data_IF_526960409319
#
_entry.id   IF_526960409319
#
_cell.length_a   1.000
_cell.length_b   1.000
_cell.length_c   1.000
_cell.angle_alpha   90.00
_cell.angle_beta   90.00
_cell.angle_gamma   90.00
#
_symmetry.space_group_name_H-M   'P 1'
#
loop_
_entity.id
_entity.type
_entity.pdbx_description
1 polymer ?
#
# COMPACT_ATOMS: atom_id res chain seq x y z
N UNK A 1 9.53 1.35 -8.10
CA UNK A 1 10.21 1.29 -7.00
C UNK A 1 10.27 3.02 -6.56
N UNK A 2 10.56 3.19 -5.08
CA UNK A 2 11.06 4.35 -4.37
C UNK A 2 12.39 3.81 -4.15
N UNK A 3 13.21 4.66 -3.28
CA UNK A 3 14.85 4.55 -2.98
C UNK A 3 14.67 3.47 -1.88
N UNK A 4 13.86 3.36 -1.09
CA UNK A 4 14.19 1.64 0.02
C UNK A 4 14.26 0.07 -1.05
N UNK A 5 13.17 0.48 -1.46
CA UNK A 5 12.61 -0.64 -3.23
C UNK A 5 13.53 -0.89 -3.70
N UNK A 6 14.31 0.15 -4.34
CA UNK A 6 15.11 0.00 -5.23
C UNK A 6 16.70 -0.63 -4.55
N UNK A 7 17.04 -0.74 -3.48
CA UNK A 7 17.55 -1.52 -2.54
C UNK A 7 17.44 -2.48 -2.40
N UNK A 8 15.94 -2.78 -1.90
CA UNK A 8 15.50 -4.42 -1.31
C UNK A 8 15.75 -5.28 -2.89
N UNK A 9 15.48 -4.64 -4.44
CA UNK A 9 14.91 -5.29 -4.86
C UNK A 9 16.63 -5.51 -6.21
N UNK A 10 16.47 -6.82 -6.52
CA UNK A 10 17.44 -7.40 -7.21
C UNK A 10 17.97 -6.64 -8.74
N UNK A 11 16.83 -6.60 -9.59
CA UNK A 11 16.92 -5.87 -10.65
C UNK A 11 17.32 -4.26 -10.89
N UNK A 12 17.62 -3.33 -9.76
CA UNK A 12 17.83 -2.11 -9.13
C UNK A 12 19.51 -2.11 -8.56
N UNK A 13 19.45 -2.67 -7.56
CA UNK A 13 20.57 -3.15 -6.81
C UNK A 13 21.57 -3.90 -7.43
N UNK A 14 22.63 -3.52 -7.74
CA UNK A 14 23.59 -4.56 -8.36
C UNK A 14 25.18 -4.06 -7.38
N UNK A 15 24.97 -3.15 -5.99
CA UNK A 15 26.35 -3.37 -5.45
C UNK A 15 26.97 -4.11 -5.00
N UNK A 16 28.11 -4.10 -5.13
CA UNK A 16 29.26 -5.08 -4.46
C UNK A 16 29.39 -4.63 -2.89
N UNK A 17 29.68 -3.54 -2.32
CA UNK A 17 29.78 -3.52 -1.08
C UNK A 17 28.60 -3.55 -0.15
N UNK A 18 28.94 -3.28 1.31
CA UNK A 18 27.74 -3.80 2.29
C UNK A 18 26.56 -3.65 2.23
N UNK A 19 25.48 -2.81 0.89
CA UNK A 19 24.57 -2.45 0.77
C UNK A 19 23.98 -3.43 -0.40
N UNK A 20 24.72 -4.45 -1.08
CA UNK A 20 24.46 -5.03 -2.07
C UNK A 20 24.48 -6.23 -2.69
N UNK A 21 24.33 -7.44 -3.15
CA UNK A 21 25.60 -8.99 -3.29
C UNK A 21 24.86 -9.74 -2.75
N UNK A 22 24.14 -9.68 -1.96
CA UNK A 22 23.20 -10.64 -1.11
C UNK A 22 21.66 -10.50 -1.00
N UNK A 23 21.44 -11.39 -0.39
CA UNK A 23 19.70 -10.73 0.11
C UNK A 23 19.63 -9.92 1.25
N UNK A 24 20.45 -10.12 2.61
CA UNK A 24 20.91 -9.76 3.41
C UNK A 24 21.53 -7.87 3.26
N UNK A 25 22.67 -8.02 2.25
CA UNK A 25 22.80 -6.85 2.25
C UNK A 25 21.91 -5.90 1.38
N UNK A 26 21.08 -6.52 0.61
CA UNK A 26 20.03 -5.37 -0.03
C UNK A 26 18.84 -4.99 0.93
N UNK A 27 18.58 -6.28 1.72
CA UNK A 27 17.88 -5.10 3.32
C UNK A 27 18.39 -4.92 4.10
N UNK A 28 19.56 -4.70 4.44
CA UNK A 28 20.16 -3.60 5.13
C UNK A 28 20.05 -2.18 5.31
N UNK A 29 20.10 -1.31 4.96
CA UNK A 29 19.43 0.07 4.47
C UNK A 29 17.93 0.78 5.42
N UNK A 30 17.36 -0.73 4.68
CA UNK A 30 15.71 -1.10 5.20
C UNK A 30 15.76 -1.33 6.41
N UNK A 31 16.62 -1.83 6.95
CA UNK A 31 16.06 -2.39 8.71
C UNK A 31 17.15 -1.29 9.21
N UNK A 32 18.09 -0.76 9.31
CA UNK A 32 18.75 0.89 9.31
C UNK A 32 18.05 1.66 9.76
N UNK A 33 17.35 2.38 8.25
CA UNK A 33 16.39 3.19 8.62
C UNK A 33 15.64 2.60 9.84
N UNK A 34 14.78 1.34 9.79
CA UNK A 34 13.31 1.05 10.74
C UNK A 34 14.19 0.92 12.23
N UNK A 35 15.59 1.01 12.51
CA UNK A 35 16.15 0.83 13.64
C UNK A 35 16.48 1.97 14.45
N UNK A 36 17.01 2.90 13.01
CA UNK A 36 17.13 4.54 13.49
C UNK A 36 15.47 5.37 14.26
N UNK A 37 14.25 4.69 13.09
CA UNK A 37 13.19 5.25 13.60
C UNK A 37 12.71 5.05 14.95
N UNK A 38 12.68 3.14 15.32
CA UNK A 38 12.35 3.08 16.42
C UNK A 38 13.03 3.78 17.51
N UNK A 39 14.74 3.45 17.57
CA UNK A 39 15.28 4.87 18.41
C UNK A 39 14.57 6.35 18.56
N UNK A 40 14.46 6.80 17.34
CA UNK A 40 13.69 8.33 17.56
C UNK A 40 12.47 8.29 18.28
N UNK A 41 11.94 7.54 17.84
CA UNK A 41 10.21 7.54 18.55
C UNK A 41 8.97 6.59 18.84
N UNK A 42 9.88 5.44 19.40
CA UNK A 42 9.24 3.95 19.31
C UNK A 42 8.88 3.24 18.80
N UNK A 43 9.07 2.32 18.75
CA UNK A 43 8.24 1.11 17.34
C UNK A 43 6.88 1.33 17.34
N UNK A 44 6.24 1.44 18.59
CA UNK A 44 4.74 1.29 18.42
C UNK A 44 4.35 2.70 17.09
N UNK A 45 5.04 3.39 17.05
CA UNK A 45 5.03 5.06 16.10
C UNK A 45 5.58 4.74 14.69
N UNK A 46 6.28 3.02 14.64
CA UNK A 46 6.66 2.83 13.72
C UNK A 46 6.14 2.32 12.49
N UNK A 47 5.39 2.10 11.21
CA UNK A 47 4.84 1.28 10.28
C UNK A 47 5.83 1.49 9.30
N UNK A 48 6.07 0.08 8.48
CA UNK A 48 6.65 0.06 7.29
C UNK A 48 5.69 -0.55 5.91
N UNK A 49 5.55 0.02 4.88
CA UNK A 49 4.65 -0.50 3.65
C UNK A 49 6.01 -1.51 2.58
N UNK A 50 5.28 -2.29 2.15
CA UNK A 50 6.11 -3.36 1.15
C UNK A 50 5.42 -3.62 0.26
N UNK A 51 5.94 -3.84 -0.53
CA UNK A 51 4.93 -4.67 -1.74
C UNK A 51 5.55 -5.24 -2.51
N UNK A 52 5.62 -7.14 -2.71
CA UNK A 52 6.55 -7.56 -2.82
C UNK A 52 6.61 -8.09 -4.45
N UNK A 53 5.21 -7.86 -4.57
CA UNK A 53 4.96 -8.10 -5.98
C UNK A 53 4.85 -7.03 -7.07
N UNK A 54 5.39 -5.46 -6.59
CA UNK A 54 5.20 -4.76 -7.85
C UNK A 54 5.93 -4.61 -8.43
N UNK A 55 5.86 -4.50 -9.85
CA UNK A 55 6.39 -3.48 -11.21
C UNK A 55 6.50 -2.46 -11.41
N UNK A 56 6.12 -1.50 -10.48
CA UNK A 56 5.68 -0.35 -10.32
C UNK A 56 7.23 0.29 -10.41
N UNK A 57 7.21 1.15 -11.15
CA UNK A 57 8.91 1.76 -11.33
C UNK A 57 9.90 1.06 -11.59
N UNK A 58 9.72 -0.11 -12.44
CA UNK A 58 10.91 -1.21 -13.03
C UNK A 58 11.14 -2.32 -11.20
N UNK A 59 10.13 -2.28 -10.98
CA UNK A 59 10.45 -3.48 -9.46
C UNK A 59 10.31 -5.05 -10.47
N UNK A 60 10.94 -5.97 -9.97
CA UNK A 60 10.97 -7.66 -10.17
C UNK A 60 9.86 -8.00 -10.53
N UNK A 61 8.82 -7.58 -9.94
CA UNK A 61 7.22 -8.67 -9.63
C UNK A 61 7.54 -9.90 -9.59
N UNK A 62 6.13 -10.52 -9.81
CA UNK A 62 6.29 -11.86 -9.03
C UNK A 62 6.40 -12.57 -10.49
N UNK A 63 6.98 -12.39 -11.25
CA UNK A 63 7.50 -13.60 -12.34
C UNK A 63 9.23 -12.96 -12.96
N UNK A 64 9.47 -12.65 -11.68
CA UNK A 64 11.07 -12.15 -12.25
C UNK A 64 11.69 -13.80 -12.09
N UNK A 65 12.77 -13.53 -13.26
CA UNK A 65 13.93 -14.51 -13.51
C UNK A 65 15.18 -14.34 -13.02
N UNK A 66 15.08 -13.01 -12.02
CA UNK A 66 16.41 -13.04 -11.67
C UNK A 66 15.98 -13.74 -10.02
N UNK A 67 15.03 -13.36 -9.32
CA UNK A 67 14.97 -14.18 -8.37
C UNK A 67 13.14 -14.05 -7.61
N UNK A 68 12.91 -14.98 -7.11
CA UNK A 68 11.18 -15.09 -6.84
C UNK A 68 11.52 -13.98 -5.50
N UNK A 69 10.04 -12.62 -5.24
CA UNK A 69 10.11 -12.06 -4.58
C UNK A 69 10.12 -12.25 -3.01
N UNK A 70 9.39 -13.59 -2.71
CA UNK A 70 9.56 -14.56 -1.50
C UNK A 70 11.05 -14.48 -0.83
N UNK A 71 11.70 -14.73 -1.54
CA UNK A 71 13.08 -14.79 -1.09
C UNK A 71 13.86 -13.61 -0.37
N UNK A 72 13.71 -12.35 -1.77
CA UNK A 72 14.01 -11.22 -0.57
C UNK A 72 13.11 -10.92 0.78
N UNK A 73 11.88 -11.09 0.05
CA UNK A 73 11.22 -9.94 1.20
C UNK A 73 10.83 -10.76 2.46
N UNK A 74 10.88 -12.04 2.31
CA UNK A 74 10.80 -12.82 4.11
C UNK A 74 11.77 -12.88 4.82
N UNK A 75 12.92 -12.44 4.04
CA UNK A 75 14.20 -12.55 4.94
C UNK A 75 13.83 -11.01 5.70
N UNK A 76 13.46 -10.04 4.74
CA UNK A 76 13.11 -8.69 5.45
C UNK A 76 11.39 -8.91 6.46
N UNK A 77 10.81 -9.52 6.44
CA UNK A 77 9.51 -9.58 7.26
C UNK A 77 10.27 -10.60 8.19
N UNK A 78 11.14 -11.21 8.54
CA UNK A 78 11.06 -11.92 9.07
C UNK A 78 12.11 -11.32 10.11
N UNK A 79 13.45 -10.92 9.57
CA UNK A 79 13.80 -9.93 11.00
C UNK A 79 13.40 -8.33 11.08
N UNK A 80 12.01 -8.05 10.59
CA UNK A 80 11.10 -7.46 11.40
C UNK A 80 10.56 -7.84 12.58
N UNK A 81 9.97 -8.98 12.60
CA UNK A 81 9.44 -10.44 13.43
C UNK A 81 10.56 -10.29 14.43
N UNK A 82 11.56 -10.72 14.07
CA UNK A 82 12.66 -10.97 15.50
C UNK A 82 12.61 -10.00 16.39
N UNK A 83 12.67 -8.66 15.56
CA UNK A 83 13.15 -7.21 16.34
C UNK A 83 11.19 -7.22 17.21
N UNK A 84 10.54 -7.49 16.46
CA UNK A 84 9.23 -7.64 16.89
C UNK A 84 9.06 -8.43 18.72
N UNK A 85 9.95 -9.87 18.44
CA UNK A 85 9.69 -10.92 19.90
C UNK A 85 11.16 -9.86 20.64
N UNK A 86 12.11 -9.25 20.06
CA UNK A 86 13.15 -8.43 21.13
C UNK A 86 12.40 -7.54 21.63
N UNK A 87 11.06 -7.18 21.53
CA UNK A 87 9.87 -5.98 22.12
C UNK A 87 10.26 -4.81 21.47
N UNK A 88 10.83 -5.07 20.18
CA UNK A 88 10.64 -3.72 19.27
C UNK A 88 9.73 -3.98 18.31
N UNK A 89 8.65 -4.21 18.69
CA UNK A 89 7.47 -4.42 17.79
C UNK A 89 6.95 -3.17 16.83
N UNK A 90 7.04 -3.15 15.74
CA UNK A 90 6.45 -1.85 14.74
C UNK A 90 4.88 -1.86 14.72
N UNK A 91 4.43 -1.03 14.71
CA UNK A 91 2.88 -0.42 14.94
C UNK A 91 1.84 -1.54 14.22
N UNK A 92 2.42 -1.41 13.02
CA UNK A 92 1.81 -2.27 11.33
C UNK A 92 3.30 -2.45 10.69
N UNK A 93 2.97 -3.85 9.86
CA UNK A 93 3.24 -3.94 8.81
C UNK A 93 2.18 -4.26 8.04
N UNK A 94 2.08 -2.92 6.37
CA UNK A 94 1.24 -2.72 5.41
C UNK A 94 2.04 -3.26 4.19
N UNK A 95 1.24 -4.28 3.60
CA UNK A 95 1.27 -4.78 2.46
C UNK A 95 0.55 -4.87 1.32
N UNK A 96 1.14 -4.42 0.26
CA UNK A 96 0.44 -4.61 -1.09
C UNK A 96 0.35 -6.18 -2.00
N UNK A 97 -1.09 -6.48 -2.20
CA UNK A 97 -1.08 -7.51 -2.62
C UNK A 97 -1.08 -7.28 -4.23
N UNK A 98 -1.02 -8.48 -4.76
CA UNK A 98 -0.48 -8.36 -6.18
C UNK A 98 -1.86 -8.42 -7.10
N UNK A 99 -2.65 -7.90 -6.92
CA UNK A 99 -4.21 -8.00 -7.26
C UNK A 99 -4.18 -6.58 -8.27
N UNK A 100 -3.19 -5.75 -7.64
CA UNK A 100 -3.00 -4.04 -8.14
C UNK A 100 -1.95 -4.31 -9.24
N UNK A 101 -3.12 -3.72 -10.70
CA UNK A 101 -2.29 -3.31 -11.75
C UNK A 101 -1.62 -1.74 -11.92
N UNK A 102 -0.16 -2.02 -12.30
CA UNK A 102 0.01 -0.36 -12.25
C UNK A 102 -0.36 0.34 -13.27
N UNK A 103 -1.35 1.79 -12.75
CA UNK A 103 -2.17 2.25 -13.12
C UNK A 103 -3.52 1.80 -13.63
N UNK A 104 -4.02 0.30 -12.71
CA UNK A 104 -5.33 -0.16 -13.24
C UNK A 104 -5.88 -0.84 -12.07
N UNK A 105 -7.33 -1.29 -12.02
CA UNK A 105 -7.72 -1.79 -11.68
C UNK A 105 -7.70 -3.31 -11.19
N UNK A 106 -7.37 -4.23 -11.81
CA UNK A 106 -6.83 -5.48 -11.76
C UNK A 106 -6.11 -5.88 -12.92
N UNK A 107 -4.90 -7.00 -11.75
CA UNK A 107 -4.08 -7.73 -13.18
C UNK A 107 -5.29 -8.94 -13.35
N UNK A 108 -4.99 -9.22 -14.81
CA UNK A 108 -5.36 -10.60 -15.00
C UNK A 108 -4.40 -11.24 -15.35
N UNK A 109 -3.83 -11.89 -14.80
CA UNK A 109 -3.06 -13.08 -14.71
C UNK A 109 -3.57 -14.29 -13.13
N UNK A 110 -1.91 -15.06 -12.92
CA UNK A 110 -1.74 -15.70 -11.16
C UNK A 110 -2.05 -15.09 -10.30
N UNK A 111 -3.18 -14.95 -9.00
CA UNK A 111 -2.82 -14.04 -8.19
C UNK A 111 -2.35 -14.87 -7.42
N UNK A 112 -0.74 -14.05 -6.98
CA UNK A 112 -0.07 -14.39 -5.80
C UNK A 112 -0.42 -13.85 -4.38
N UNK A 113 -1.02 -14.26 -3.68
CA UNK A 113 -1.63 -13.82 -2.34
C UNK A 113 -0.42 -13.43 -1.21
N UNK A 114 -0.20 -12.54 -0.88
CA UNK A 114 0.63 -11.82 -0.01
C UNK A 114 0.44 -13.20 1.70
N UNK A 115 -0.48 -13.81 1.73
CA UNK A 115 -0.88 -15.01 3.24
C UNK A 115 0.72 -15.50 3.65
N UNK A 116 1.51 -16.07 3.09
CA UNK A 116 2.81 -15.94 3.31
C UNK A 116 3.44 -15.27 4.27
N UNK A 117 3.19 -13.87 4.87
CA UNK A 117 3.14 -13.17 5.49
C UNK A 117 3.17 -13.15 6.59
N UNK A 118 1.50 -13.64 6.65
CA UNK A 118 0.89 -13.87 8.03
C UNK A 118 1.78 -14.91 8.85
N UNK A 119 2.13 -16.08 7.70
CA UNK A 119 3.20 -17.28 8.51
C UNK A 119 4.55 -16.69 9.35
N UNK A 120 5.02 -15.13 8.96
CA UNK A 120 6.24 -14.51 9.27
C UNK A 120 5.95 -14.18 10.31
N UNK A 121 5.54 -12.07 9.95
CA UNK A 121 5.09 -11.32 10.86
C UNK A 121 3.64 -11.68 11.47
N UNK A 122 3.74 -11.47 13.24
CA UNK A 122 2.54 -11.76 13.98
C UNK A 122 2.16 -10.68 14.33
N UNK A 123 2.42 -9.47 14.32
CA UNK A 123 2.08 -8.29 14.68
C UNK A 123 0.43 -7.87 13.58
N UNK A 124 0.01 -6.32 13.62
CA UNK A 124 -0.96 -5.86 12.75
C UNK A 124 -0.39 -5.87 11.51
N UNK A 125 -1.07 -6.44 10.32
CA UNK A 125 -0.99 -6.48 9.58
C UNK A 125 -2.13 -5.97 8.30
N UNK A 126 -1.83 -4.61 8.08
CA UNK A 126 -2.44 -3.71 6.78
C UNK A 126 -2.14 -4.64 5.41
N UNK A 127 -3.30 -4.95 4.66
CA UNK A 127 -3.34 -5.47 3.44
C UNK A 127 -3.84 -4.42 2.67
N UNK A 128 -3.38 -3.90 1.41
CA UNK A 128 -4.00 -3.28 0.33
C UNK A 128 -3.99 -4.09 -1.08
N UNK A 129 -5.13 -3.68 -1.61
CA UNK A 129 -4.70 -4.04 -3.48
C UNK A 129 -6.18 -4.53 -3.76
N UNK A 130 -7.15 -3.45 -4.30
CA UNK A 130 -8.41 -4.43 -5.34
C UNK A 130 -9.39 -4.98 -4.70
N UNK A 131 -9.71 -4.93 -3.64
CA UNK A 131 -10.40 -5.32 -2.55
C UNK A 131 -12.14 -4.55 -2.87
N UNK A 132 -12.10 -3.73 -3.34
CA UNK A 132 -13.65 -3.01 -3.30
C UNK A 132 -14.07 -3.41 -5.54
N UNK A 133 -14.20 -4.45 -5.46
CA UNK A 133 -15.08 -5.04 -7.21
C UNK A 133 -15.40 -6.28 -7.01
N UNK A 134 -16.27 -6.62 -7.29
CA UNK A 134 -17.38 -8.05 -7.69
C UNK A 134 -16.46 -8.98 -7.15
N UNK A 135 -15.26 -9.81 -7.40
CA UNK A 135 -14.62 -10.73 -7.22
C UNK A 135 -13.54 -10.54 -5.53
N UNK A 136 -13.59 -8.99 -5.33
CA UNK A 136 -12.38 -7.99 -4.50
C UNK A 136 -13.06 -8.54 -3.14
N UNK A 137 -14.81 -8.44 -3.04
CA UNK A 137 -15.35 -8.45 -1.77
C UNK A 137 -15.45 -9.53 -1.33
N UNK A 138 -15.27 -10.80 -1.97
CA UNK A 138 -14.72 -11.79 -1.01
C UNK A 138 -13.76 -12.25 -0.92
N UNK A 139 -12.66 -11.37 -1.61
CA UNK A 139 -11.81 -11.85 -1.05
C UNK A 139 -10.92 -10.86 0.04
N UNK A 140 -12.01 -9.39 0.79
CA UNK A 140 -12.11 -8.98 1.47
C UNK A 140 -12.55 -9.63 2.83
N UNK A 141 -13.93 -10.72 2.96
CA UNK A 141 -14.15 -10.82 3.78
C UNK A 141 -13.65 -12.04 3.84
N UNK A 142 -12.82 -13.08 3.12
CA UNK A 142 -12.06 -13.82 3.65
C UNK A 142 -10.54 -13.04 4.27
N UNK A 143 -9.98 -12.45 4.37
CA UNK A 143 -8.82 -11.82 4.46
C UNK A 143 -8.63 -11.09 5.76
N UNK A 144 -9.96 -10.49 6.16
CA UNK A 144 -10.16 -9.71 7.33
C UNK A 144 -10.76 -10.71 8.77
N UNK A 145 -11.10 -12.16 8.04
CA UNK A 145 -11.66 -13.13 8.64
C UNK A 145 -10.68 -14.32 9.01
N UNK A 146 -9.32 -13.91 8.43
CA UNK A 146 -8.22 -15.10 8.59
C UNK A 146 -7.94 -14.93 10.52
N UNK A 147 -7.80 -13.81 10.46
CA UNK A 147 -6.94 -13.60 11.58
C UNK A 147 -7.61 -11.94 12.58
N UNK A 148 -7.57 -11.83 13.90
CA UNK A 148 -7.89 -10.67 14.79
C UNK A 148 -6.57 -9.42 14.46
N UNK A 149 -5.58 -9.69 13.88
CA UNK A 149 -4.75 -8.45 13.44
C UNK A 149 -4.78 -7.77 12.26
N UNK A 150 -5.70 -8.51 11.27
CA UNK A 150 -5.71 -7.63 10.11
C UNK A 150 -6.67 -6.40 9.68
N UNK A 151 -5.94 -5.44 8.84
CA UNK A 151 -7.03 -4.45 8.62
C UNK A 151 -6.64 -3.98 7.32
N UNK A 152 -7.68 -4.41 6.70
CA UNK A 152 -8.29 -3.89 4.90
C UNK A 152 -7.92 -2.11 4.86
N UNK A 153 -7.05 -1.49 4.11
CA UNK A 153 -6.58 -0.60 3.68
C UNK A 153 -7.56 -0.26 2.24
N UNK A 154 -8.22 0.48 1.69
CA UNK A 154 -8.68 1.04 0.87
C UNK A 154 -8.21 2.91 0.08
N UNK A 155 -7.92 2.79 -0.75
CA UNK A 155 -7.12 3.70 -1.59
C UNK A 155 -8.37 4.66 -2.44
N UNK A 156 -7.91 4.24 -3.84
CA UNK A 156 -9.11 4.66 -5.14
C UNK A 156 -10.71 4.94 -4.69
N UNK A 157 -11.03 3.78 -3.96
CA UNK A 157 -12.27 4.74 -3.20
C UNK A 157 -12.73 5.46 -2.26
N UNK A 158 -11.75 5.22 -1.36
CA UNK A 158 -11.52 6.69 -0.10
C UNK A 158 -11.65 7.69 -0.68
N UNK A 159 -11.08 7.70 -2.07
CA UNK A 159 -11.15 9.42 -2.68
C UNK A 159 -12.32 10.17 -3.00
N UNK A 160 -13.25 9.07 -3.90
CA UNK A 160 -15.14 9.41 -3.51
C UNK A 160 -15.57 9.39 -2.92
N UNK A 161 -15.22 8.60 -1.71
CA UNK A 161 -16.66 8.09 -0.79
C UNK A 161 -15.82 8.69 0.72
N UNK A 162 -15.73 10.22 1.06
CA UNK A 162 -15.49 10.33 2.47
C UNK A 162 -15.93 10.04 3.59
N UNK A 163 -17.14 9.45 3.40
CA UNK A 163 -18.20 8.24 4.15
C UNK A 163 -17.63 7.07 4.30
N UNK A 164 -17.22 6.78 3.11
CA UNK A 164 -16.69 4.59 2.71
C UNK A 164 -16.71 3.84 3.67
N UNK A 165 -16.31 4.39 4.74
CA UNK A 165 -15.94 3.12 6.29
C UNK A 165 -18.46 3.52 6.96
N UNK A 166 -18.76 4.41 6.47
CA UNK A 166 -19.69 3.99 6.64
C UNK A 166 -20.66 3.50 5.85
N UNK A 167 -20.75 3.61 4.10
CA UNK A 167 -21.37 2.81 2.95
C UNK A 167 -20.82 1.28 3.32
N UNK A 168 -19.81 0.86 3.76
CA UNK A 168 -19.37 -0.42 3.84
C UNK A 168 -19.67 -1.18 4.64
N UNK A 169 -19.68 -0.49 5.93
CA UNK A 169 -20.59 -1.25 7.06
C UNK A 169 -22.08 -1.13 7.04
N UNK A 170 -23.03 -0.43 6.02
CA UNK A 170 -24.21 -0.08 5.73
C UNK A 170 -24.61 -0.88 4.37
N UNK A 171 -23.82 -1.50 3.77
CA UNK A 171 -24.08 -1.79 2.07
C UNK A 171 -24.18 -0.71 1.26
N UNK A 172 -24.00 0.20 1.31
CA UNK A 172 -24.13 1.26 0.61
C UNK A 172 -23.30 1.37 -0.64
N UNK A 173 -24.16 2.15 -1.44
CA UNK A 173 -23.55 2.29 -2.97
C UNK A 173 -22.14 2.66 -3.24
N UNK A 174 -21.10 2.91 -3.83
CA UNK A 174 -19.94 3.69 -3.94
C UNK A 174 -19.72 4.08 -4.68
N UNK A 175 -19.76 5.40 -4.83
CA UNK A 175 -19.03 6.58 -6.11
C UNK A 175 -17.92 6.26 -6.46
N UNK A 176 -17.98 5.84 -7.72
CA UNK A 176 -16.98 5.85 -8.57
C UNK A 176 -16.00 6.37 -8.85
N UNK A 177 -14.81 6.48 -8.67
CA UNK A 177 -13.60 7.48 -8.08
C UNK A 177 -13.40 8.39 -9.93
N UNK A 178 -12.64 9.10 -10.26
CA UNK A 178 -12.15 9.55 -11.47
C UNK A 178 -10.49 9.53 -11.06
N UNK A 179 -10.39 8.95 -11.92
CA UNK A 179 -8.37 8.69 -12.11
C UNK A 179 -7.96 10.31 -12.63
N UNK A 180 -8.78 10.87 -13.53
CA UNK A 180 -8.17 12.39 -13.96
C UNK A 180 -8.31 12.74 -13.27
N UNK A 181 -8.43 13.44 -12.11
CA UNK A 181 -8.36 14.32 -10.87
C UNK A 181 -7.46 13.99 -9.95
N UNK A 182 -6.74 12.79 -10.08
CA UNK A 182 -6.12 12.03 -8.93
C UNK A 182 -4.84 13.33 -8.00
N UNK A 183 -4.01 13.51 -10.07
CA UNK A 183 -3.23 14.35 -9.94
C UNK A 183 -3.44 15.61 -10.43
N UNK A 184 -4.63 16.37 -10.18
CA UNK A 184 -4.88 17.54 -10.83
C UNK A 184 -5.02 18.92 -10.63
N UNK A 185 -4.09 18.54 -9.23
CA UNK A 185 -3.69 20.39 -8.70
C UNK A 185 -5.25 21.35 -8.03
N UNK A 186 -6.18 21.32 -8.28
CA UNK A 186 -6.99 21.71 -8.20
C UNK A 186 -7.88 20.99 -6.97
N UNK A 187 -9.13 21.78 -6.44
CA UNK A 187 -9.77 21.10 -5.65
C UNK A 187 -11.11 20.06 -6.39
N UNK A 188 -11.54 20.25 -7.30
CA UNK A 188 -12.15 19.71 -8.46
C UNK A 188 -11.89 18.03 -8.28
N UNK A 189 -12.28 17.31 -8.22
CA UNK A 189 -12.17 15.42 -7.78
C UNK A 189 -11.33 15.84 -6.18
N UNK A 190 -11.41 16.47 -6.15
CA UNK A 190 -10.26 16.58 -4.92
C UNK A 190 -11.26 16.69 -3.06
N UNK A 191 -11.85 17.34 -2.79
CA UNK A 191 -13.13 17.58 -1.60
C UNK A 191 -14.17 17.82 -1.90
N UNK A 192 -14.22 17.93 -3.49
CA UNK A 192 -15.69 18.24 -4.02
C UNK A 192 -16.74 16.86 -3.66
N UNK A 193 -16.61 15.90 -3.73
CA UNK A 193 -16.83 14.23 -2.88
C UNK A 193 -18.17 14.57 -2.66
N UNK A 194 -19.53 14.15 -2.34
CA UNK A 194 -20.14 14.24 -1.36
C UNK A 194 -20.55 12.71 -0.34
N UNK A 195 -21.31 12.70 0.33
CA UNK A 195 -21.29 11.80 1.21
C UNK A 195 -22.68 11.18 0.32
N UNK A 196 -22.63 9.65 0.82
CA UNK A 196 -24.34 9.46 0.19
C UNK A 196 -25.42 9.78 0.04
N UNK A 197 -26.57 9.79 -0.63
CA UNK A 197 -27.20 10.72 -0.71
C UNK A 197 -27.01 12.33 -0.80
N UNK A 198 -26.30 12.46 -0.63
CA UNK A 198 -25.50 14.30 -1.40
C UNK A 198 -24.82 14.32 -2.35
N UNK A 199 -25.15 15.62 -3.15
CA UNK A 199 -24.22 16.14 -4.42
C UNK A 199 -22.70 16.16 -4.04
N UNK A 200 -22.37 16.04 -5.29
CA UNK A 200 -20.90 16.42 -5.45
C UNK A 200 -20.77 17.76 -5.63
N UNK A 201 -19.86 18.97 -4.78
CA UNK A 201 -20.06 20.51 -4.43
C UNK A 201 -19.70 20.98 -5.65
N UNK A 202 -20.45 21.91 -5.80
CA UNK A 202 -20.40 22.43 -7.20
C UNK A 202 -18.76 23.17 -6.93
N UNK A 203 -18.04 23.46 -8.17
CA UNK A 203 -17.08 24.00 -8.39
C UNK A 203 -16.36 25.75 -8.12
N UNK A 204 -17.70 26.11 -6.97
CA UNK A 204 -17.31 27.36 -6.62
C UNK A 204 -16.96 27.34 -5.20
N UNK A 205 -15.89 28.51 -5.50
CA UNK A 205 -15.13 29.68 -4.81
C UNK A 205 -13.93 30.26 -5.43
N UNK A 206 -12.83 29.23 -5.80
CA UNK A 206 -11.61 30.03 -6.31
C UNK A 206 -11.29 30.39 -8.09
N UNK A 207 -11.61 29.40 -8.85
CA UNK A 207 -11.75 29.30 -10.06
C UNK A 207 -12.64 30.50 -11.03
N UNK A 208 -13.85 30.00 -10.48
CA UNK A 208 -14.52 31.44 -10.56
C UNK A 208 -14.84 32.71 -10.42
N UNK A 209 -13.79 32.50 -9.29
CA UNK A 209 -12.88 34.05 -8.77
C UNK A 209 -12.11 34.30 -9.29
N UNK A 210 -11.17 33.60 -9.63
CA UNK A 210 -10.06 33.87 -10.42
C UNK A 210 -10.45 34.28 -11.86
N UNK A 211 -11.60 33.93 -12.56
CA UNK A 211 -11.96 34.40 -13.76
C UNK A 211 -12.89 35.68 -13.84
N UNK A 212 -13.50 35.91 -13.00
CA UNK A 212 -14.03 37.60 -12.46
C UNK A 212 -13.01 38.29 -12.28
N UNK A 213 -11.76 37.59 -11.79
CA UNK A 213 -10.79 39.11 -11.15
C UNK A 213 -10.11 39.13 -12.55
N UNK A 214 -10.12 38.12 -13.57
CA UNK A 214 -9.25 38.40 -15.01
C UNK A 214 -10.13 39.32 -15.95
N UNK A 215 -10.89 39.87 -15.50
CA UNK A 215 -12.12 40.97 -16.12
C UNK A 215 -11.77 42.00 -16.46
#
# INVERSE_FOLDING_TARGET
>A
MHTLAQFIDIASNHRTDEYGGSIEKRTKLTLEVVDALIEAVGAEKVGIRISPYSEFHGGSGANSKLMHPIAQYAYLYSELERRGREGKRLAYVHTVESRMAVGGDVVEGPEYSVEWVAQIWKGVLIRAGGYLHQEGYKNLIHDVNLDDRTIIAVSRYYTSNPDLAHRLKNGLELTKYDRSTFYGGGNYGYNTWGKYGEDAKAQDSIEAKLEALSL
#
